data_IF_764560624856
#
_entry.id   IF_764560624856
#
_cell.length_a   1.000
_cell.length_b   1.000
_cell.length_c   1.000
_cell.angle_alpha   90.00
_cell.angle_beta   90.00
_cell.angle_gamma   90.00
#
_symmetry.space_group_name_H-M   'P 1'
#
loop_
_entity.id
_entity.type
_entity.pdbx_description
1 polymer ?
#
# COMPACT_ATOMS: atom_id res chain seq x y z
N UNK A 1 38.05 -26.07 -26.39
CA UNK A 1 38.62 -26.61 -25.28
C UNK A 1 39.09 -25.40 -23.98
N UNK A 2 38.33 -24.42 -22.52
CA UNK A 2 37.46 -25.13 -21.90
C UNK A 2 37.71 -24.54 -20.86
N UNK A 3 36.25 -23.98 -20.33
CA UNK A 3 35.76 -23.15 -19.43
C UNK A 3 37.06 -23.20 -17.99
N UNK A 4 37.35 -22.76 -16.63
CA UNK A 4 37.06 -22.75 -15.43
C UNK A 4 36.38 -21.59 -15.09
N UNK A 5 35.20 -21.53 -14.23
CA UNK A 5 34.36 -20.87 -13.39
C UNK A 5 35.15 -20.65 -11.97
N UNK A 6 34.87 -19.89 -11.35
CA UNK A 6 35.37 -19.53 -10.00
C UNK A 6 33.82 -18.63 -9.33
N UNK A 7 33.32 -19.39 -8.33
CA UNK A 7 32.04 -18.75 -7.87
C UNK A 7 32.44 -17.32 -6.87
N UNK A 8 31.49 -16.27 -7.17
CA UNK A 8 31.21 -15.42 -7.05
C UNK A 8 30.03 -15.53 -6.13
N UNK A 9 30.24 -15.82 -4.37
CA UNK A 9 28.88 -15.97 -3.73
C UNK A 9 28.19 -14.95 -3.69
N UNK A 10 27.10 -14.53 -3.97
CA UNK A 10 25.40 -14.04 -3.65
C UNK A 10 25.93 -13.51 -1.77
N UNK A 11 26.69 -12.01 -1.81
CA UNK A 11 26.29 -11.24 -1.00
C UNK A 11 25.07 -11.36 -0.25
N UNK A 12 24.60 -12.40 0.72
CA UNK A 12 23.18 -11.61 1.09
C UNK A 12 23.42 -10.99 2.42
N UNK A 13 23.41 -9.05 1.81
CA UNK A 13 23.06 -8.53 2.86
C UNK A 13 22.02 -8.16 3.27
N UNK A 14 21.96 -8.49 4.88
CA UNK A 14 21.07 -8.33 6.06
C UNK A 14 21.06 -7.23 5.93
N UNK A 15 19.81 -6.34 6.12
CA UNK A 15 19.19 -5.15 6.12
C UNK A 15 19.87 -5.10 7.87
N UNK A 16 19.66 -4.08 7.99
CA UNK A 16 20.41 -3.04 9.62
C UNK A 16 19.06 -3.67 10.53
N UNK A 17 18.90 -4.01 11.30
CA UNK A 17 18.25 -4.28 12.92
C UNK A 17 17.61 -2.84 13.40
N UNK A 18 16.29 -2.80 13.05
CA UNK A 18 15.35 -1.56 13.29
C UNK A 18 15.04 -2.22 14.87
N UNK A 19 16.44 -2.23 15.63
CA UNK A 19 15.89 -1.68 17.61
C UNK A 19 16.99 -2.10 18.24
N UNK A 20 17.46 -1.16 19.27
CA UNK A 20 18.10 -2.03 20.05
C UNK A 20 17.40 -2.03 21.22
N UNK A 21 17.44 -3.47 21.39
CA UNK A 21 17.34 -4.26 22.77
C UNK A 21 17.33 -5.30 22.41
N UNK A 22 18.17 -6.55 22.75
CA UNK A 22 18.33 -7.87 22.64
C UNK A 22 17.14 -8.62 23.00
N UNK A 23 17.46 -10.15 22.14
CA UNK A 23 17.12 -10.97 22.91
C UNK A 23 16.05 -12.26 22.07
N UNK A 24 17.21 -13.10 21.78
CA UNK A 24 16.65 -14.66 21.36
C UNK A 24 15.55 -15.13 20.53
N UNK A 25 15.74 -16.62 20.31
CA UNK A 25 14.76 -17.32 18.58
C UNK A 25 13.54 -17.47 19.13
N UNK A 26 12.29 -17.40 18.33
CA UNK A 26 11.42 -17.50 18.31
C UNK A 26 10.67 -18.36 16.88
N UNK A 27 9.82 -19.20 16.76
CA UNK A 27 9.67 -20.40 15.53
C UNK A 27 8.37 -19.71 13.93
N UNK A 28 8.92 -19.81 13.02
CA UNK A 28 8.30 -19.87 12.01
C UNK A 28 6.68 -20.27 11.86
N UNK A 29 5.26 -19.18 12.04
CA UNK A 29 4.49 -19.87 11.03
C UNK A 29 3.92 -19.88 9.92
N UNK A 30 3.10 -20.96 9.27
CA UNK A 30 3.11 -21.45 8.32
C UNK A 30 1.37 -21.53 8.25
N UNK A 31 1.11 -20.72 7.11
CA UNK A 31 -0.66 -20.44 6.89
C UNK A 31 -0.48 -21.16 5.31
N UNK A 32 -0.17 -22.01 4.87
CA UNK A 32 -0.55 -22.19 3.51
C UNK A 32 -1.68 -23.59 3.53
N UNK A 33 -1.91 -23.63 4.97
CA UNK A 33 -3.64 -24.86 4.92
C UNK A 33 -4.74 -24.04 5.42
N UNK A 34 -5.19 -22.94 5.60
CA UNK A 34 -5.90 -22.40 5.97
C UNK A 34 -6.94 -21.53 5.17
N UNK A 35 -7.41 -21.96 3.86
CA UNK A 35 -8.33 -21.97 3.07
C UNK A 35 -9.29 -22.58 2.96
N UNK A 36 -9.78 -23.17 3.88
CA UNK A 36 -10.75 -23.95 4.46
C UNK A 36 -11.93 -24.05 5.43
N UNK A 37 -12.14 -23.02 5.89
CA UNK A 37 -13.31 -22.31 6.13
C UNK A 37 -13.78 -21.11 5.92
N UNK A 38 -14.58 -21.05 4.48
CA UNK A 38 -15.72 -19.76 4.62
C UNK A 38 -16.65 -19.95 5.37
N UNK A 39 -17.03 -18.41 6.04
CA UNK A 39 -18.33 -18.45 6.36
C UNK A 39 -19.83 -18.82 5.23
N UNK A 40 -20.72 -19.10 6.30
CA UNK A 40 -21.64 -19.64 5.49
C UNK A 40 -22.83 -18.39 4.15
N UNK A 41 -22.65 -19.43 2.91
CA UNK A 41 -23.64 -18.88 2.08
C UNK A 41 -24.61 -18.21 2.27
N UNK A 42 -24.89 -17.16 1.60
CA UNK A 42 -26.21 -16.35 1.28
C UNK A 42 -26.55 -16.39 -0.64
N UNK A 43 -27.67 -16.94 -1.12
CA UNK A 43 -27.72 -16.93 -2.44
C UNK A 43 -27.42 -16.51 -3.29
N UNK A 44 -26.16 -17.33 -4.26
CA UNK A 44 -26.45 -16.56 -5.34
C UNK A 44 -27.26 -17.28 -6.95
N UNK A 45 -27.61 -16.36 -7.99
CA UNK A 45 -28.23 -16.96 -8.77
C UNK A 45 -27.80 -17.75 -10.13
N UNK A 46 -28.25 -19.07 -10.39
CA UNK A 46 -27.86 -19.89 -11.21
C UNK A 46 -27.71 -19.24 -12.22
N UNK A 47 -27.09 -19.22 -13.12
CA UNK A 47 -26.88 -19.44 -14.58
C UNK A 47 -26.78 -20.51 -15.14
N UNK A 48 -27.92 -20.79 -16.53
CA UNK A 48 -27.83 -21.61 -16.78
C UNK A 48 -26.05 -21.94 -18.02
N UNK A 49 -26.51 -23.46 -18.41
CA UNK A 49 -25.37 -24.19 -18.77
C UNK A 49 -25.33 -23.95 -20.56
N UNK A 50 -24.25 -23.44 -21.04
CA UNK A 50 -23.99 -23.26 -22.85
C UNK A 50 -23.17 -23.99 -23.54
N UNK A 51 -23.64 -23.97 -24.76
CA UNK A 51 -22.80 -25.63 -25.57
C UNK A 51 -21.18 -25.33 -25.44
N UNK A 52 -21.31 -26.70 -26.26
CA UNK A 52 -20.19 -26.80 -26.62
C UNK A 52 -19.66 -26.27 -27.79
N UNK A 53 -18.52 -25.54 -28.04
CA UNK A 53 -17.88 -25.05 -29.40
C UNK A 53 -16.36 -26.11 -29.89
N UNK A 54 -16.43 -26.18 -31.50
CA UNK A 54 -16.11 -26.61 -32.01
C UNK A 54 -14.31 -26.36 -32.28
N UNK A 55 -13.48 -27.08 -32.20
CA UNK A 55 -12.59 -26.86 -32.54
C UNK A 55 -12.07 -26.06 -33.93
N UNK A 56 -11.93 -25.13 -33.91
CA UNK A 56 -10.68 -24.59 -35.21
C UNK A 56 -9.54 -23.99 -34.95
N UNK A 57 -8.70 -24.08 -36.21
CA UNK A 57 -7.30 -23.40 -35.89
C UNK A 57 -6.00 -22.98 -34.88
N UNK A 58 -4.89 -23.28 -35.12
CA UNK A 58 -3.76 -23.74 -34.14
C UNK A 58 -2.55 -22.47 -34.84
N UNK A 59 -2.80 -21.46 -35.64
CA UNK A 59 -2.23 -20.17 -35.67
C UNK A 59 -1.97 -18.95 -34.91
N UNK A 60 -3.14 -18.85 -33.91
CA UNK A 60 -3.29 -16.98 -33.03
C UNK A 60 -2.38 -17.24 -31.95
N UNK A 61 -2.51 -18.86 -31.43
CA UNK A 61 -1.96 -18.71 -30.11
C UNK A 61 -0.36 -18.12 -29.62
N UNK A 62 0.31 -18.49 -30.51
CA UNK A 62 1.86 -17.75 -30.72
C UNK A 62 1.92 -16.44 -30.57
N UNK A 63 1.35 -15.91 -31.55
CA UNK A 63 1.18 -14.12 -31.49
C UNK A 63 0.65 -13.37 -29.74
N UNK A 64 -0.90 -14.13 -29.57
CA UNK A 64 -0.98 -13.60 -28.53
C UNK A 64 -0.35 -13.93 -26.63
N UNK A 65 0.10 -15.31 -27.03
CA UNK A 65 1.17 -15.56 -26.02
C UNK A 65 2.78 -14.33 -26.06
N UNK A 66 3.23 -14.15 -26.92
CA UNK A 66 4.36 -13.33 -27.53
C UNK A 66 4.12 -12.02 -26.81
N UNK A 67 3.14 -11.28 -27.05
CA UNK A 67 2.43 -10.01 -26.79
C UNK A 67 2.05 -9.97 -25.26
N UNK A 68 1.36 -11.09 -24.02
CA UNK A 68 1.07 -10.88 -23.01
C UNK A 68 3.03 -10.92 -22.27
N UNK A 69 4.15 -11.85 -22.93
CA UNK A 69 5.21 -11.74 -22.28
C UNK A 69 5.72 -10.14 -22.53
N UNK A 70 5.37 -9.44 -23.19
CA UNK A 70 5.58 -7.95 -23.74
C UNK A 70 5.29 -7.26 -22.62
N UNK A 71 4.38 -7.29 -22.10
CA UNK A 71 3.35 -6.25 -21.49
C UNK A 71 4.09 -6.66 -19.78
N UNK A 72 4.23 -7.92 -19.28
CA UNK A 72 4.99 -8.32 -18.24
C UNK A 72 6.29 -7.86 -18.15
N UNK A 73 6.67 -8.19 -18.90
CA UNK A 73 8.40 -7.17 -19.30
C UNK A 73 8.43 -6.36 -18.90
N UNK A 74 7.72 -5.26 -19.77
CA UNK A 74 7.49 -3.77 -19.35
C UNK A 74 7.15 -3.29 -18.14
N UNK A 75 6.13 -4.12 -17.54
CA UNK A 75 5.55 -3.80 -16.02
C UNK A 75 6.63 -4.12 -14.76
N UNK A 76 7.11 -5.40 -14.78
CA UNK A 76 7.89 -5.73 -14.45
C UNK A 76 9.43 -4.74 -14.31
N UNK A 77 10.02 -4.75 -15.47
CA UNK A 77 10.91 -3.17 -15.55
C UNK A 77 10.35 -2.24 -15.14
N UNK A 78 9.60 -1.29 -15.59
CA UNK A 78 9.11 -0.28 -15.32
C UNK A 78 9.33 -0.15 -13.41
N UNK A 79 8.30 -1.19 -12.99
CA UNK A 79 8.28 -1.21 -11.48
C UNK A 79 10.07 -1.34 -10.84
N UNK A 80 10.76 -2.22 -11.10
CA UNK A 80 12.27 -2.26 -11.13
C UNK A 80 13.05 -1.47 -10.93
N UNK A 81 12.82 0.06 -12.29
CA UNK A 81 13.69 1.00 -12.10
C UNK A 81 12.52 2.01 -11.27
N UNK A 82 11.51 2.17 -11.36
CA UNK A 82 11.04 2.93 -10.47
C UNK A 82 10.99 2.70 -8.57
N UNK A 83 11.30 1.71 -8.28
CA UNK A 83 11.01 0.87 -7.02
C UNK A 83 12.26 1.89 -5.89
N UNK A 84 11.74 2.42 -4.67
CA UNK A 84 12.74 2.84 -3.89
C UNK A 84 14.15 2.24 -3.45
N UNK A 85 15.45 2.97 -3.79
CA UNK A 85 16.42 2.08 -3.18
C UNK A 85 16.74 1.97 -1.76
N UNK A 86 17.21 0.99 -1.44
CA UNK A 86 17.86 1.08 0.16
C UNK A 86 18.32 2.30 0.30
N UNK A 87 19.70 2.33 -0.38
CA UNK A 87 19.79 3.67 0.01
C UNK A 87 19.21 5.19 0.13
N UNK A 88 18.36 5.25 -0.53
CA UNK A 88 17.45 6.09 -0.32
C UNK A 88 16.06 6.25 0.69
N UNK A 89 15.74 4.59 1.00
CA UNK A 89 15.43 4.33 2.36
C UNK A 89 16.26 4.38 3.80
N UNK A 90 17.32 4.27 3.76
CA UNK A 90 18.53 4.46 4.92
C UNK A 90 18.62 6.17 5.49
N UNK A 91 18.59 6.89 3.79
CA UNK A 91 18.86 8.48 4.10
C UNK A 91 17.54 9.20 4.77
N UNK A 92 16.25 8.48 4.54
CA UNK A 92 14.67 8.71 5.11
C UNK A 92 15.07 7.98 6.49
N UNK A 93 15.39 6.49 7.07
CA UNK A 93 15.32 6.26 8.25
C UNK A 93 16.24 6.82 9.07
N UNK A 94 17.41 7.77 8.62
CA UNK A 94 18.19 8.33 9.01
C UNK A 94 17.82 9.67 9.60
N UNK A 95 16.79 10.60 9.22
CA UNK A 95 15.88 11.66 9.26
C UNK A 95 15.08 11.27 10.69
N UNK A 96 14.62 9.73 10.85
CA UNK A 96 13.93 9.53 11.61
C UNK A 96 14.30 9.32 13.01
N UNK A 97 15.71 9.01 12.53
CA UNK A 97 16.71 9.05 14.08
C UNK A 97 17.12 10.45 14.43
N UNK A 98 17.30 10.94 13.31
CA UNK A 98 17.91 12.51 13.81
C UNK A 98 16.58 13.38 14.31
N UNK A 99 15.28 12.90 14.09
CA UNK A 99 14.03 13.58 15.31
C UNK A 99 14.40 13.23 16.04
N UNK A 100 13.96 11.86 16.39
CA UNK A 100 14.19 11.33 18.16
C UNK A 100 14.89 11.47 18.63
N UNK A 101 16.31 11.46 18.19
CA UNK A 101 17.31 11.81 19.07
C UNK A 101 17.31 13.49 19.30
N UNK A 102 16.59 14.24 18.46
CA UNK A 102 16.19 15.91 19.08
C UNK A 102 15.19 16.08 19.99
N UNK A 103 14.28 15.35 20.59
CA UNK A 103 12.98 15.31 21.42
C UNK A 103 13.25 14.13 22.49
N UNK A 104 13.96 13.19 22.24
CA UNK A 104 14.15 11.98 23.53
C UNK A 104 14.40 12.32 24.84
N UNK A 105 14.98 13.40 24.77
CA UNK A 105 15.35 13.73 26.59
C UNK A 105 13.75 14.79 26.65
N UNK A 106 13.19 15.27 26.21
CA UNK A 106 11.99 15.86 26.35
C UNK A 106 10.71 15.32 26.23
N UNK A 107 10.48 14.33 25.75
CA UNK A 107 9.06 13.59 25.91
C UNK A 107 9.17 12.02 26.28
N UNK A 108 8.22 11.67 27.32
CA UNK A 108 8.86 10.63 28.25
C UNK A 108 8.29 8.79 26.95
N UNK A 109 7.79 9.55 26.14
CA UNK A 109 6.92 8.04 25.54
C UNK A 109 7.23 8.22 24.24
N UNK A 110 8.49 8.71 23.67
CA UNK A 110 8.47 9.64 21.86
C UNK A 110 8.85 7.79 21.13
N UNK A 111 7.89 7.75 20.36
CA UNK A 111 7.95 7.07 19.43
C UNK A 111 8.35 7.76 17.93
N UNK A 112 8.91 7.67 16.80
CA UNK A 112 9.21 8.17 15.59
C UNK A 112 8.86 7.21 14.23
N UNK A 113 8.23 7.46 13.77
CA UNK A 113 7.66 6.04 12.54
C UNK A 113 8.23 6.48 11.40
N UNK A 114 8.34 5.89 10.58
CA UNK A 114 8.49 6.24 8.81
C UNK A 114 7.52 5.42 8.69
N UNK A 115 6.31 6.08 7.86
CA UNK A 115 4.55 5.46 7.96
C UNK A 115 5.13 5.73 6.08
N UNK A 116 3.91 5.55 5.41
CA UNK A 116 3.46 5.44 3.99
C UNK A 116 4.13 4.61 3.19
N UNK A 117 3.74 4.80 2.36
CA UNK A 117 4.70 4.27 1.11
C UNK A 117 6.18 3.89 1.33
N UNK A 118 6.94 4.81 1.83
CA UNK A 118 8.22 4.93 2.29
C UNK A 118 8.45 3.56 2.94
N UNK A 119 7.83 3.48 3.81
CA UNK A 119 7.70 2.02 4.74
C UNK A 119 6.69 0.83 4.55
N UNK A 120 6.36 1.08 3.21
CA UNK A 120 4.58 -0.21 3.13
C UNK A 120 5.17 -1.16 2.13
N UNK A 121 6.03 -1.07 1.52
CA UNK A 121 6.42 -2.19 0.48
C UNK A 121 6.65 -1.38 -0.38
N UNK A 122 5.86 -0.05 -1.12
CA UNK A 122 5.12 0.36 -2.50
C UNK A 122 5.74 1.71 -2.98
N UNK A 123 6.88 1.88 -2.20
CA UNK A 123 7.72 3.33 -2.47
C UNK A 123 8.42 3.06 -3.42
N UNK A 124 7.85 4.45 -4.55
CA UNK A 124 8.87 4.63 -5.97
C UNK A 124 10.12 5.32 -4.81
N UNK A 125 11.27 5.92 -6.22
CA UNK A 125 12.55 6.56 -5.66
C UNK A 125 12.13 7.80 -5.40
N UNK A 126 11.35 8.30 -5.67
CA UNK A 126 10.70 10.26 -6.00
C UNK A 126 9.58 10.69 -4.57
N UNK A 127 8.95 9.45 -4.38
CA UNK A 127 7.97 9.25 -2.80
C UNK A 127 8.60 10.45 -1.93
N UNK A 128 7.43 11.10 -1.18
CA UNK A 128 8.21 11.88 -0.29
C UNK A 128 8.19 10.62 1.09
N UNK A 129 9.49 11.65 2.35
CA UNK A 129 9.34 11.11 3.65
C UNK A 129 7.99 10.89 4.59
N UNK A 130 6.58 10.25 4.82
CA UNK A 130 5.98 10.37 5.75
C UNK A 130 6.22 9.74 7.19
N UNK A 131 5.92 10.48 7.89
CA UNK A 131 6.63 10.41 9.49
C UNK A 131 5.90 11.01 9.95
N UNK A 132 5.45 10.16 10.92
CA UNK A 132 4.92 10.56 12.43
C UNK A 132 5.12 10.27 13.79
N UNK A 133 5.17 11.33 14.56
CA UNK A 133 5.88 11.19 16.05
C UNK A 133 4.95 11.09 16.84
N UNK A 134 5.37 10.11 17.72
CA UNK A 134 4.07 9.39 18.87
C UNK A 134 4.60 10.25 19.94
N UNK A 135 4.02 11.30 20.76
CA UNK A 135 4.21 11.37 22.48
C UNK A 135 3.06 11.38 22.84
N UNK A 136 2.30 10.73 22.74
CA UNK A 136 1.27 9.95 23.95
C UNK A 136 0.86 8.57 23.62
N UNK A 137 0.47 7.82 24.08
CA UNK A 137 -0.60 6.83 23.86
C UNK A 137 -2.16 6.93 24.04
N UNK A 138 -2.52 7.88 24.22
CA UNK A 138 -3.52 8.17 24.41
C UNK A 138 -3.67 9.29 23.29
N UNK A 139 -5.17 9.38 22.68
CA UNK A 139 -5.46 10.51 21.71
C UNK A 139 -5.28 11.73 22.09
N UNK A 140 -4.82 12.83 21.11
CA UNK A 140 -4.12 13.69 21.64
C UNK A 140 -5.25 15.07 20.48
N UNK A 141 -5.55 16.01 20.87
CA UNK A 141 -6.03 17.09 20.33
C UNK A 141 -5.45 17.50 19.23
N UNK A 142 -5.71 17.25 17.78
CA UNK A 142 -4.99 17.29 16.68
C UNK A 142 -5.13 18.94 16.32
N UNK A 143 -6.38 19.77 16.57
CA UNK A 143 -6.05 21.08 16.09
C UNK A 143 -5.61 22.00 17.28
N UNK A 144 -5.23 21.05 18.66
CA UNK A 144 -4.30 22.37 19.74
C UNK A 144 -2.96 21.36 19.99
N UNK A 145 -3.15 20.45 20.39
CA UNK A 145 -2.09 19.71 20.80
C UNK A 145 -0.66 19.66 19.71
N UNK A 146 -1.53 19.05 18.82
CA UNK A 146 -0.32 18.93 17.63
C UNK A 146 0.11 19.45 16.87
N UNK A 147 -0.41 20.87 16.59
CA UNK A 147 -0.37 21.76 16.04
C UNK A 147 0.78 22.45 17.22
N UNK A 148 0.93 22.70 18.58
CA UNK A 148 1.85 22.59 19.15
C UNK A 148 3.01 22.47 19.07
N UNK A 149 2.71 21.24 19.05
CA UNK A 149 3.71 20.08 18.74
C UNK A 149 4.86 20.40 17.52
N UNK A 150 4.04 20.59 16.43
CA UNK A 150 4.76 20.62 14.79
C UNK A 150 5.54 22.05 14.97
N UNK A 151 5.06 22.67 15.75
CA UNK A 151 6.20 24.05 16.25
C UNK A 151 6.65 24.20 16.59
N UNK A 152 7.12 23.24 17.68
CA UNK A 152 8.06 22.81 18.50
C UNK A 152 9.39 22.21 17.56
N UNK A 153 8.47 21.24 16.48
CA UNK A 153 9.63 20.75 15.71
C UNK A 153 10.16 21.31 14.68
N UNK A 154 9.17 22.17 14.05
CA UNK A 154 9.08 23.74 13.44
C UNK A 154 10.77 23.96 13.32
N UNK A 155 9.88 24.71 14.81
CA UNK A 155 11.53 25.66 14.92
C UNK A 155 13.04 24.74 15.40
N UNK A 156 12.86 23.63 15.79
CA UNK A 156 14.12 22.79 15.98
C UNK A 156 14.55 22.71 14.71
N UNK A 157 13.79 22.09 13.81
CA UNK A 157 14.25 22.03 12.17
C UNK A 157 14.99 23.10 11.55
N UNK A 158 14.19 23.91 11.74
CA UNK A 158 15.43 25.98 11.54
C UNK A 158 16.25 25.65 12.20
N UNK A 159 16.85 25.43 13.41
CA UNK A 159 18.22 25.62 13.85
C UNK A 159 18.90 24.32 13.65
N UNK A 160 18.93 23.31 13.22
CA UNK A 160 19.64 22.16 13.15
C UNK A 160 19.68 21.49 11.83
N UNK A 161 18.66 21.72 11.07
CA UNK A 161 19.01 21.02 9.92
C UNK A 161 18.45 22.44 8.53
N UNK A 162 19.53 22.94 7.60
CA UNK A 162 19.07 23.84 7.31
C UNK A 162 17.86 23.72 6.35
N UNK A 163 16.97 23.62 6.60
CA UNK A 163 15.24 23.09 5.84
C UNK A 163 15.15 24.11 5.14
N UNK A 164 14.45 24.08 3.94
CA UNK A 164 14.31 25.48 3.03
C UNK A 164 12.99 25.63 3.14
N UNK A 165 11.94 25.27 2.49
CA UNK A 165 10.39 25.76 2.86
C UNK A 165 10.30 24.80 4.46
N UNK A 166 9.30 25.27 4.91
CA UNK A 166 8.45 24.54 6.01
C UNK A 166 7.88 25.03 6.93
N UNK A 167 6.41 24.50 6.49
CA UNK A 167 5.25 25.13 6.26
C UNK A 167 4.46 23.85 6.93
N UNK A 168 4.00 24.74 7.40
CA UNK A 168 2.56 23.94 8.79
C UNK A 168 0.95 24.04 7.69
N UNK A 169 1.01 22.89 7.12
CA UNK A 169 -1.08 22.90 6.77
C UNK A 169 -1.51 22.32 8.07
N UNK A 170 -2.78 23.20 8.22
CA UNK A 170 -3.66 22.98 9.28
C UNK A 170 -4.78 22.25 8.78
N UNK A 171 -4.96 20.99 8.59
CA UNK A 171 -5.86 20.27 7.86
C UNK A 171 -6.52 19.34 9.00
N UNK A 172 -7.37 18.64 8.87
CA UNK A 172 -8.04 17.64 9.51
C UNK A 172 -7.22 16.91 10.86
N UNK A 173 -5.61 16.21 9.90
CA UNK A 173 -4.51 15.90 10.99
C UNK A 173 -3.30 17.28 9.90
N UNK A 174 -2.98 17.67 11.49
CA UNK A 174 -1.85 18.44 10.52
C UNK A 174 -0.83 17.84 10.22
N UNK A 175 -0.17 18.71 9.10
CA UNK A 175 1.22 18.21 8.69
C UNK A 175 2.23 19.21 8.73
N UNK A 176 3.70 19.09 8.73
CA UNK A 176 4.60 19.89 8.68
C UNK A 176 5.47 19.42 7.75
N UNK A 177 5.35 20.08 6.49
CA UNK A 177 5.93 19.43 5.10
C UNK A 177 7.55 20.64 5.53
N UNK A 178 8.26 19.82 4.90
CA UNK A 178 9.63 20.84 4.55
C UNK A 178 10.37 19.43 3.51
N UNK A 179 11.64 19.93 3.03
CA UNK A 179 12.65 19.27 2.43
C UNK A 179 14.01 19.52 3.16
N UNK A 180 14.42 18.55 3.29
CA UNK A 180 16.16 18.46 3.70
C UNK A 180 16.94 18.96 3.20
N UNK A 181 17.59 19.76 2.82
CA UNK A 181 18.64 20.40 1.93
C UNK A 181 19.68 19.53 1.79
N UNK A 182 20.40 18.77 2.35
CA UNK A 182 21.58 17.68 2.56
C UNK A 182 21.14 16.73 1.80
N UNK A 183 19.68 15.97 2.13
CA UNK A 183 19.48 14.87 1.70
C UNK A 183 18.43 14.82 -0.10
N UNK A 184 17.86 16.59 -0.01
CA UNK A 184 16.81 16.70 -0.88
C UNK A 184 15.41 15.81 -0.83
N UNK A 185 15.29 15.58 0.23
CA UNK A 185 14.54 14.47 1.02
C UNK A 185 13.01 15.76 0.95
N UNK A 186 11.81 15.33 0.22
CA UNK A 186 10.43 15.82 0.62
C UNK A 186 9.97 15.19 2.22
N UNK A 187 9.85 15.79 2.81
CA UNK A 187 9.35 15.21 4.47
C UNK A 187 7.72 16.13 4.50
N UNK A 188 6.88 15.21 5.01
CA UNK A 188 5.68 14.90 5.84
C UNK A 188 5.54 14.73 7.12
N UNK A 189 5.58 15.54 8.42
CA UNK A 189 5.46 14.92 9.71
C UNK A 189 4.18 15.38 10.11
N UNK A 190 3.73 14.27 10.92
CA UNK A 190 2.48 14.69 11.42
C UNK A 190 2.84 13.90 12.58
N UNK A 191 1.62 14.65 13.99
CA UNK A 191 1.64 14.16 15.50
C UNK A 191 0.63 12.80 15.44
N UNK A 192 0.96 11.79 16.42
CA UNK A 192 -0.66 10.86 16.41
C UNK A 192 -1.43 10.30 15.95
N UNK A 193 -0.64 10.31 14.67
CA UNK A 193 -1.64 9.40 13.66
C UNK A 193 -1.29 8.10 12.98
N UNK A 194 -2.02 7.69 14.66
CA UNK A 194 -2.11 6.18 15.02
C UNK A 194 -2.18 4.92 13.42
N UNK A 195 -3.38 5.73 12.77
CA UNK A 195 -3.80 4.88 11.50
C UNK A 195 -2.97 4.94 11.20
N UNK A 196 -2.19 5.81 10.44
CA UNK A 196 -1.05 5.96 9.44
C UNK A 196 0.13 4.67 9.66
N UNK A 197 0.35 4.44 11.08
CA UNK A 197 1.14 3.64 11.32
C UNK A 197 0.81 2.30 11.41
N UNK A 198 -0.62 2.00 11.47
CA UNK A 198 -1.58 0.22 11.67
C UNK A 198 -1.29 0.23 9.92
N UNK A 199 -1.80 1.47 9.16
CA UNK A 199 -1.71 0.89 7.59
C UNK A 199 -0.68 0.70 7.12
N UNK A 200 0.46 1.43 7.13
CA UNK A 200 2.16 0.81 7.14
C UNK A 200 2.41 -0.53 7.31
N UNK A 201 2.01 -0.86 8.56
CA UNK A 201 2.39 -2.34 8.90
C UNK A 201 1.17 -2.68 8.21
N UNK A 202 0.04 -3.01 8.29
CA UNK A 202 -0.62 -3.51 7.28
C UNK A 202 -0.28 -3.82 5.47
N UNK A 203 -0.23 -2.86 4.62
CA UNK A 203 0.20 -2.86 3.27
C UNK A 203 1.50 -3.48 3.45
N UNK A 204 2.41 -2.84 4.38
CA UNK A 204 4.11 -3.96 4.40
C UNK A 204 3.64 -5.74 4.57
N UNK A 205 2.80 -6.33 5.40
CA UNK A 205 2.63 -7.32 5.27
C UNK A 205 1.80 -7.65 3.83
N UNK A 206 0.84 -6.93 3.38
CA UNK A 206 0.36 -7.49 2.17
C UNK A 206 1.91 -7.40 0.99
N UNK A 207 2.38 -6.64 0.95
CA UNK A 207 3.52 -6.45 -0.07
C UNK A 207 4.67 -7.34 -0.20
N UNK A 208 5.03 -7.97 1.43
CA UNK A 208 5.67 -9.25 1.66
C UNK A 208 5.86 -10.74 1.44
N UNK A 209 3.62 -10.42 1.04
CA UNK A 209 3.07 -11.76 0.71
C UNK A 209 3.44 -12.78 -0.59
N UNK A 210 3.25 -11.79 -1.88
CA UNK A 210 3.35 -12.05 -2.84
C UNK A 210 3.69 -11.39 -3.77
N UNK A 211 4.74 -11.61 -4.68
CA UNK A 211 5.98 -10.75 -5.58
C UNK A 211 5.02 -9.93 -6.42
N UNK A 212 3.53 -10.34 -6.78
CA UNK A 212 3.08 -9.91 -7.68
C UNK A 212 2.01 -8.87 -7.02
N UNK A 213 1.90 -8.39 -6.21
CA UNK A 213 0.86 -7.99 -4.95
C UNK A 213 1.64 -5.83 -5.10
N UNK A 214 2.76 -5.87 -4.98
CA UNK A 214 3.68 -4.90 -4.84
C UNK A 214 3.63 -3.99 -6.38
N UNK A 215 3.74 -4.88 -7.55
CA UNK A 215 3.16 -4.26 -8.82
C UNK A 215 1.73 -4.53 -9.31
N UNK A 216 0.72 -4.63 -8.19
CA UNK A 216 -0.68 -5.11 -9.09
C UNK A 216 -1.24 -5.42 -7.46
N UNK A 217 -2.35 -4.72 -7.46
CA UNK A 217 -3.78 -5.20 -6.85
C UNK A 217 -4.85 -5.54 -7.50
N UNK A 218 -5.78 -6.63 -6.72
CA UNK A 218 -7.11 -7.24 -7.11
C UNK A 218 -6.81 -8.64 -8.42
N UNK A 219 -7.29 -9.51 -8.05
CA UNK A 219 -7.41 -10.34 -8.73
C UNK A 219 -8.59 -11.69 -8.20
N UNK A 220 -9.25 -12.86 -9.10
CA UNK A 220 -9.83 -13.55 -8.43
C UNK A 220 -9.31 -15.33 -9.11
N UNK A 221 -8.89 -15.96 -8.19
CA UNK A 221 -8.53 -16.01 -7.14
C UNK A 221 -8.00 -15.06 -6.05
N UNK A 222 -7.52 -14.60 -5.06
CA UNK A 222 -7.10 -13.31 -4.32
C UNK A 222 -5.73 -13.36 -4.45
N UNK A 223 -4.38 -12.51 -4.48
CA UNK A 223 -3.13 -13.21 -4.70
C UNK A 223 -2.67 -13.01 -3.43
N UNK A 224 -3.77 -12.80 -2.37
CA UNK A 224 -3.11 -12.46 -0.47
C UNK A 224 -4.35 -12.86 0.19
N UNK A 225 -4.22 -13.34 1.38
CA UNK A 225 -5.06 -13.06 2.48
C UNK A 225 -5.85 -12.22 2.93
N UNK A 226 -6.63 -12.22 3.86
CA UNK A 226 -7.29 -11.36 4.72
C UNK A 226 -6.56 -10.87 5.88
N UNK A 227 -5.68 -10.28 6.09
CA UNK A 227 -4.12 -10.30 7.24
C UNK A 227 -4.83 -10.13 8.67
N UNK A 228 -5.79 -9.27 8.41
CA UNK A 228 -6.57 -8.71 9.76
C UNK A 228 -7.65 -9.80 10.27
N UNK A 229 -7.89 -11.04 9.55
CA UNK A 229 -8.55 -11.82 9.61
C UNK A 229 -7.55 -13.01 10.14
N UNK A 230 -6.23 -13.14 9.74
CA UNK A 230 -5.44 -14.31 10.25
C UNK A 230 -4.39 -13.94 11.29
N UNK A 231 -4.28 -12.38 11.12
CA UNK A 231 -4.01 -11.85 12.44
C UNK A 231 -4.63 -11.10 13.83
N UNK A 232 -5.27 -11.28 14.35
CA UNK A 232 -6.20 -10.24 14.88
C UNK A 232 -5.56 -9.51 15.96
N UNK A 233 -5.28 -10.19 16.85
CA UNK A 233 -4.16 -9.74 17.89
C UNK A 233 -3.16 -8.84 17.53
N UNK A 234 -2.49 -8.98 16.18
CA UNK A 234 -1.66 -7.61 15.51
C UNK A 234 -2.34 -6.59 14.78
N UNK A 235 -2.90 -6.53 14.30
CA UNK A 235 -4.00 -5.45 13.80
C UNK A 235 -5.14 -5.10 14.67
N UNK A 236 -5.01 -5.10 15.72
CA UNK A 236 -6.08 -4.87 16.76
C UNK A 236 -5.68 -3.27 17.63
N UNK A 237 -6.82 -2.75 16.84
CA UNK A 237 -6.77 -1.22 16.52
C UNK A 237 -6.63 -0.58 18.31
N UNK A 238 -6.80 -1.78 19.14
CA UNK A 238 -6.90 -1.37 20.75
C UNK A 238 -5.22 -1.13 21.67
N UNK A 239 -4.29 -2.02 20.65
CA UNK A 239 -2.87 -2.32 20.86
C UNK A 239 -2.44 -0.97 20.47
N UNK A 240 -1.52 -0.44 21.43
CA UNK A 240 -0.57 0.35 21.59
C UNK A 240 0.28 0.51 20.27
N UNK A 241 0.54 1.08 19.20
CA UNK A 241 1.27 1.27 18.15
C UNK A 241 2.64 1.01 18.52
N UNK A 242 3.67 1.29 19.85
CA UNK A 242 4.58 1.13 20.80
C UNK A 242 4.94 -0.14 20.44
N UNK A 243 3.82 -1.11 20.44
CA UNK A 243 4.18 -2.76 20.53
C UNK A 243 4.08 -3.38 18.75
N UNK A 244 3.63 -2.64 18.06
CA UNK A 244 4.09 -2.95 16.86
C UNK A 244 5.45 -2.96 16.08
N UNK A 245 6.26 -3.95 16.61
CA UNK A 245 8.26 -4.62 16.11
C UNK A 245 7.44 -4.58 15.36
N UNK A 246 8.62 -4.62 14.13
CA UNK A 246 9.19 -4.70 12.60
C UNK A 246 10.15 -5.68 12.61
N UNK A 247 10.44 -5.69 13.44
CA UNK A 247 12.03 -6.91 12.87
C UNK A 247 12.18 -8.11 13.54
N UNK A 248 11.31 -8.32 14.50
CA UNK A 248 11.34 -9.72 15.25
C UNK A 248 10.48 -11.00 14.37
N UNK A 249 10.06 -10.81 13.60
CA UNK A 249 8.97 -11.55 12.91
C UNK A 249 9.30 -12.72 11.95
N UNK A 250 8.88 -14.23 12.17
CA UNK A 250 8.88 -14.70 11.35
C UNK A 250 8.06 -14.93 9.84
N UNK A 251 9.13 -15.11 8.81
CA UNK A 251 8.86 -14.88 7.38
C UNK A 251 7.67 -15.58 6.99
N UNK A 252 6.78 -14.71 6.87
CA UNK A 252 4.97 -15.37 6.55
C UNK A 252 5.15 -16.17 5.10
N UNK A 253 4.85 -17.72 5.65
CA UNK A 253 5.19 -18.51 4.64
C UNK A 253 3.23 -18.32 4.15
N UNK A 254 3.09 -17.45 2.97
CA UNK A 254 1.78 -18.20 2.27
C UNK A 254 2.02 -18.42 1.05
N UNK A 255 0.95 -19.01 0.25
CA UNK A 255 1.18 -19.22 -1.26
C UNK A 255 0.05 -19.43 -2.02
N UNK A 256 -0.18 -18.41 -3.08
CA UNK A 256 -1.14 -18.30 -4.06
C UNK A 256 -1.73 -19.82 -4.44
N UNK A 257 -3.14 -19.94 -4.46
CA UNK A 257 -3.89 -20.76 -5.45
C UNK A 257 -3.96 -19.98 -6.83
N UNK A 258 -3.85 -18.55 -6.81
CA UNK A 258 -4.09 -18.24 -8.49
C UNK A 258 -2.38 -18.24 -8.89
N UNK A 259 -2.94 -18.16 -10.37
CA UNK A 259 -1.69 -18.95 -10.98
C UNK A 259 -1.61 -17.85 -12.17
N UNK A 260 -2.17 -16.87 -12.29
CA UNK A 260 -2.46 -15.47 -13.21
C UNK A 260 -0.81 -14.77 -13.11
N UNK A 261 -0.23 -14.49 -14.36
CA UNK A 261 1.09 -13.51 -14.64
C UNK A 261 0.25 -11.98 -14.09
N UNK A 262 1.49 -11.11 -13.84
CA UNK A 262 1.70 -9.68 -13.43
C UNK A 262 0.49 -8.96 -14.50
N UNK A 263 0.95 -9.31 -15.93
CA UNK A 263 0.36 -8.74 -16.93
C UNK A 263 -1.38 -8.96 -17.02
N UNK A 264 -1.52 -10.53 -16.53
CA UNK A 264 -2.97 -10.77 -16.72
C UNK A 264 -3.64 -9.60 -15.43
N UNK A 265 -3.46 -10.33 -14.49
CA UNK A 265 -3.83 -9.51 -12.83
C UNK A 265 -3.83 -7.45 -13.57
N UNK A 266 -2.90 -7.06 -13.97
CA UNK A 266 -3.03 -5.68 -14.70
C UNK A 266 -4.36 -5.28 -15.70
N UNK A 267 -3.98 -6.35 -16.28
CA UNK A 267 -5.52 -6.20 -17.29
C UNK A 267 -7.29 -6.47 -16.20
N UNK A 268 -6.74 -7.25 -15.29
CA UNK A 268 -7.94 -7.77 -14.79
C UNK A 268 -7.93 -6.33 -13.68
N UNK A 269 -7.38 -5.86 -13.50
CA UNK A 269 -7.89 -4.74 -12.50
C UNK A 269 -8.20 -3.42 -13.35
N UNK A 270 -7.68 -3.19 -14.24
CA UNK A 270 -8.13 -2.35 -15.25
C UNK A 270 -9.89 -2.59 -15.46
N UNK A 271 -9.75 -4.11 -15.89
CA UNK A 271 -11.12 -4.15 -16.39
C UNK A 271 -12.19 -4.48 -15.35
N UNK A 272 -11.72 -4.21 -14.21
CA UNK A 272 -12.72 -4.52 -12.72
C UNK A 272 -13.24 -3.09 -12.82
N UNK A 273 -12.53 -1.71 -12.66
CA UNK A 273 -12.87 -0.57 -12.55
C UNK A 273 -13.15 -0.12 -13.57
N UNK A 274 -13.05 -0.32 -15.05
CA UNK A 274 -13.42 0.45 -16.34
C UNK A 274 -15.06 -0.62 -16.48
N UNK A 275 -15.10 -1.51 -15.94
CA UNK A 275 -16.51 -2.30 -16.42
C UNK A 275 -17.24 -3.22 -15.43
N UNK A 276 -16.63 -3.91 -14.47
CA UNK A 276 -17.26 -4.61 -13.55
C UNK A 276 -17.56 -4.29 -12.43
N UNK A 277 -17.00 -2.78 -11.80
CA UNK A 277 -17.44 -2.61 -10.55
C UNK A 277 -18.43 -1.01 -10.63
N UNK A 278 -19.31 -1.78 -9.66
CA UNK A 278 -20.58 -0.82 -9.96
C UNK A 278 -20.28 0.14 -8.32
N UNK A 279 -19.99 1.02 -9.26
CA UNK A 279 -19.72 2.39 -7.84
C UNK A 279 -20.60 2.97 -7.55
N UNK A 280 -21.86 3.11 -8.44
CA UNK A 280 -23.07 3.18 -7.29
C UNK A 280 -23.78 1.67 -6.27
N UNK A 281 -23.10 0.99 -6.26
CA UNK A 281 -23.66 -0.27 -5.13
C UNK A 281 -22.54 -0.80 -4.26
N UNK A 282 -21.52 -0.58 -4.53
CA UNK A 282 -20.27 -1.28 -3.92
C UNK A 282 -19.58 -0.05 -3.30
N UNK A 283 -19.07 -0.86 -2.00
CA UNK A 283 -17.94 -0.22 -1.42
C UNK A 283 -16.78 -1.33 -1.10
N UNK A 284 -15.47 -1.10 -1.33
CA UNK A 284 -14.37 -1.70 -1.43
C UNK A 284 -13.93 -1.97 0.48
N UNK A 285 -14.16 -3.27 0.74
CA UNK A 285 -13.10 -3.79 1.88
C UNK A 285 -11.87 -4.32 1.95
N UNK A 286 -10.89 -3.98 2.24
CA UNK A 286 -9.51 -4.78 2.19
C UNK A 286 -9.97 -5.84 3.55
N UNK A 287 -10.11 -5.10 5.09
CA UNK A 287 -10.89 -5.51 6.06
C UNK A 287 -11.76 -7.12 6.06
N UNK A 288 -12.14 -6.76 5.37
CA UNK A 288 -13.25 -8.05 5.04
C UNK A 288 -13.17 -9.03 3.66
N UNK A 289 -12.34 -8.72 2.99
CA UNK A 289 -11.72 -8.92 1.64
C UNK A 289 -12.51 -9.02 0.38
N UNK A 290 -13.79 -8.22 0.62
CA UNK A 290 -15.28 -8.48 -0.48
C UNK A 290 -15.46 -7.07 -0.98
N UNK A 291 -16.84 -6.91 -1.28
CA UNK A 291 -17.58 -5.89 -1.81
C UNK A 291 -18.41 -5.83 -0.93
N UNK A 292 -18.85 -4.66 -0.34
CA UNK A 292 -19.95 -4.58 0.77
C UNK A 292 -20.63 -3.55 0.14
N UNK A 293 -22.38 -3.27 0.25
CA UNK A 293 -23.07 -2.52 0.03
C UNK A 293 -22.32 -1.25 0.04
N UNK A 294 -22.82 -0.24 -0.73
CA UNK A 294 -22.40 1.02 -0.44
C UNK A 294 -23.19 2.37 0.19
N UNK A 295 -24.64 1.60 -0.29
CA UNK A 295 -25.76 2.47 0.97
C UNK A 295 -25.66 1.91 2.71
N UNK A 296 -25.44 0.61 2.88
CA UNK A 296 -25.10 0.22 4.02
C UNK A 296 -24.15 0.52 4.86
N UNK A 297 -22.69 0.57 3.74
CA UNK A 297 -21.28 1.19 4.24
C UNK A 297 -21.47 3.11 4.45
N UNK A 298 -22.20 3.76 3.91
CA UNK A 298 -21.94 5.15 4.03
C UNK A 298 -23.41 4.84 5.19
N UNK A 299 -24.24 4.80 5.26
CA UNK A 299 -25.44 4.98 6.44
C UNK A 299 -24.54 4.67 7.83
N UNK A 300 -23.27 3.71 8.04
CA UNK A 300 -22.81 3.49 8.85
C UNK A 300 -21.33 4.34 9.09
N UNK A 301 -20.59 4.90 8.10
CA UNK A 301 -19.94 5.73 7.88
C UNK A 301 -20.53 7.15 9.16
N UNK A 302 -20.05 7.08 10.32
CA UNK A 302 -20.24 8.28 11.26
C UNK A 302 -19.68 10.08 10.57
N UNK A 303 -18.77 9.59 9.14
CA UNK A 303 -18.07 11.07 8.77
C UNK A 303 -19.28 12.03 8.02
N UNK A 304 -20.56 11.47 7.91
CA UNK A 304 -21.35 12.52 6.88
C UNK A 304 -21.32 12.47 5.85
N UNK A 305 -20.55 11.73 5.36
CA UNK A 305 -19.92 12.43 3.47
C UNK A 305 -20.92 11.12 2.51
N UNK A 306 -22.39 11.09 2.69
CA UNK A 306 -23.31 10.03 1.80
C UNK A 306 -23.28 10.73 0.36
N UNK A 307 -22.51 11.65 0.18
CA UNK A 307 -22.13 12.25 -1.72
C UNK A 307 -21.07 11.40 -2.21
N UNK A 308 -20.45 10.74 -1.16
CA UNK A 308 -18.99 10.02 -1.91
C UNK A 308 -19.11 9.11 -2.83
N UNK A 309 -18.24 9.62 -4.54
CA UNK A 309 -19.05 8.65 -5.18
C UNK A 309 -17.95 7.57 -5.26
N UNK A 310 -17.28 7.35 -4.75
CA UNK A 310 -15.98 6.14 -4.49
C UNK A 310 -16.11 5.93 -2.99
N UNK A 311 -16.22 4.61 -2.90
CA UNK A 311 -16.51 4.32 -1.36
C UNK A 311 -15.44 3.43 -1.02
N UNK A 312 -14.60 3.35 -0.44
CA UNK A 312 -13.46 2.48 0.13
C UNK A 312 -13.08 2.48 1.72
N UNK A 313 -13.47 1.40 2.57
CA UNK A 313 -13.32 1.06 3.95
C UNK A 313 -12.02 1.47 4.33
N UNK A 314 -11.24 2.49 5.35
CA UNK A 314 -10.44 2.29 5.79
C UNK A 314 -10.54 1.09 7.25
N UNK A 315 -9.33 0.37 7.07
CA UNK A 315 -9.08 -1.00 7.60
C UNK A 315 -9.52 -0.56 9.12
N UNK A 316 -9.04 -0.09 9.73
CA UNK A 316 -9.31 0.56 11.14
C UNK A 316 -10.13 1.25 11.62
N UNK A 317 -10.86 2.42 11.05
CA UNK A 317 -11.30 3.08 11.91
C UNK A 317 -12.60 3.22 10.87
N UNK A 318 -12.91 2.53 9.50
CA UNK A 318 -14.17 2.46 9.45
C UNK A 318 -14.55 3.23 8.39
N UNK A 319 -13.86 4.20 8.07
CA UNK A 319 -14.24 5.40 7.46
C UNK A 319 -14.24 5.32 5.98
N UNK A 320 -14.75 6.10 4.70
CA UNK A 320 -14.37 5.98 3.48
C UNK A 320 -13.15 6.84 3.30
N UNK A 321 -12.37 6.34 2.99
CA UNK A 321 -10.39 6.71 2.37
C UNK A 321 -10.70 7.73 1.30
N UNK A 322 -12.04 7.42 0.41
CA UNK A 322 -12.29 8.43 -0.80
C UNK A 322 -13.00 9.37 -0.70
N UNK A 323 -12.90 9.55 0.37
CA UNK A 323 -13.91 10.56 0.50
C UNK A 323 -13.89 12.14 0.04
N UNK A 324 -12.40 12.54 -0.69
CA UNK A 324 -12.35 13.38 -1.83
C UNK A 324 -12.97 13.56 -2.58
N UNK A 325 -13.30 12.24 -3.15
CA UNK A 325 -14.09 12.23 -4.64
C UNK A 325 -15.52 12.21 -4.38
N UNK A 326 -16.26 13.09 -4.31
CA UNK A 326 -17.33 13.80 -4.15
C UNK A 326 -17.32 14.47 -5.58
N UNK A 327 -17.18 15.05 -6.13
CA UNK A 327 -17.47 15.74 -7.66
C UNK A 327 -17.62 15.54 -8.34
N UNK A 328 -18.41 15.10 -9.26
CA UNK A 328 -18.63 14.14 -10.51
C UNK A 328 -17.58 14.43 -11.67
N UNK A 329 -17.25 15.72 -12.30
CA UNK A 329 -16.88 15.80 -12.83
C UNK A 329 -15.34 15.25 -12.85
N UNK A 330 -14.56 15.25 -11.55
CA UNK A 330 -12.87 14.61 -11.73
C UNK A 330 -13.64 12.88 -11.50
N UNK A 331 -14.85 12.57 -10.64
CA UNK A 331 -15.15 11.00 -10.74
C UNK A 331 -15.15 10.36 -12.29
N UNK A 332 -16.17 11.12 -13.11
CA UNK A 332 -15.71 10.85 -14.36
C UNK A 332 -14.25 10.63 -15.15
N UNK A 333 -13.93 11.93 -14.94
CA UNK A 333 -12.40 12.11 -15.18
C UNK A 333 -11.49 10.51 -14.65
N UNK A 334 -11.66 10.06 -13.64
CA UNK A 334 -10.98 9.21 -13.08
C UNK A 334 -11.36 7.60 -13.68
N UNK A 335 -12.91 7.77 -13.77
CA UNK A 335 -13.51 6.13 -14.36
C UNK A 335 -12.64 6.19 -15.94
N UNK A 336 -12.82 7.67 -17.04
CA UNK A 336 -12.78 7.66 -17.98
C UNK A 336 -11.08 7.16 -18.52
N UNK A 337 -10.21 7.48 -17.66
CA UNK A 337 -9.21 7.07 -17.33
C UNK A 337 -9.12 5.58 -17.13
N UNK A 338 -9.39 4.75 -16.59
CA UNK A 338 -9.82 3.42 -16.54
C UNK A 338 -10.08 2.50 -17.56
N UNK A 339 -11.02 3.37 -18.26
CA UNK A 339 -12.05 2.89 -19.71
C UNK A 339 -11.07 3.06 -20.62
N UNK A 340 -10.11 3.93 -20.67
CA UNK A 340 -9.15 4.48 -21.64
C UNK A 340 -7.83 3.59 -21.94
N UNK A 341 -7.45 3.45 -20.46
CA UNK A 341 -6.09 2.61 -20.04
C UNK A 341 -6.44 1.12 -20.26
N UNK A 342 -7.76 0.62 -20.01
CA UNK A 342 -8.26 -0.84 -20.27
C UNK A 342 -8.60 -1.41 -21.65
N UNK A 343 -9.37 -0.47 -22.49
CA UNK A 343 -9.52 -0.92 -24.00
C UNK A 343 -7.89 -0.48 -24.79
N UNK A 344 -7.00 0.41 -24.36
CA UNK A 344 -6.14 0.83 -25.13
C UNK A 344 -4.98 -0.98 -24.63
N UNK A 345 -4.88 -0.76 -23.84
CA UNK A 345 -3.55 -1.84 -23.15
C UNK A 345 -4.36 -3.36 -23.89
N UNK A 346 -5.86 -4.08 -23.74
CA UNK A 346 -6.50 -4.66 -24.40
C UNK A 346 -6.33 -4.95 -25.47
N UNK A 347 -6.15 -4.12 -26.49
CA UNK A 347 -5.77 -4.28 -27.85
C UNK A 347 -3.92 -4.43 -28.19
N UNK A 348 -3.67 -3.53 -27.17
CA UNK A 348 -1.92 -3.01 -27.83
C UNK A 348 -1.18 -4.42 -26.74
N UNK A 349 -1.80 -5.07 -25.97
CA UNK A 349 -0.52 -5.43 -24.52
C UNK A 349 0.54 -4.59 -24.58
N UNK A 350 0.84 -3.68 -24.31
CA UNK A 350 2.04 -2.90 -23.81
C UNK A 350 1.89 -2.01 -23.36
N UNK A 351 2.72 -1.29 -21.89
CA UNK A 351 2.07 -0.95 -20.73
C UNK A 351 2.67 0.61 -21.20
N UNK A 352 3.89 1.26 -22.23
CA UNK A 352 4.38 2.28 -22.56
C UNK A 352 2.94 3.17 -23.57
N UNK A 353 1.78 2.32 -24.18
CA UNK A 353 1.06 2.70 -25.03
C UNK A 353 -0.47 3.51 -23.61
N UNK A 354 -0.31 3.21 -22.76
CA UNK A 354 -0.70 3.72 -21.62
C UNK A 354 -0.17 5.46 -20.89
N UNK A 355 1.25 5.20 -21.13
CA UNK A 355 2.03 6.14 -19.84
C UNK A 355 2.08 7.37 -20.63
N UNK A 356 2.05 7.38 -22.37
CA UNK A 356 2.78 8.51 -23.46
C UNK A 356 1.67 9.42 -23.43
N UNK A 357 0.19 8.84 -23.00
CA UNK A 357 -0.93 9.99 -23.70
C UNK A 357 -0.80 10.87 -22.37
N UNK A 358 -0.92 12.38 -22.66
CA UNK A 358 -1.57 13.22 -21.56
C UNK A 358 -2.49 13.42 -21.56
N UNK A 359 -3.14 12.79 -20.19
CA UNK A 359 -4.59 12.85 -20.26
C UNK A 359 -4.60 14.68 -19.67
N UNK A 360 -5.01 15.31 -20.96
CA UNK A 360 -5.85 16.53 -20.79
C UNK A 360 -7.05 16.69 -20.68
#
# INVERSE_FOLDING_TARGET
FGYKQTNRQRNNMKLPPQDFNNYDDEPYINFSQLNKKRPRESHSPKFNKAKKLKQDDNNTVNSNSSNFHVLESELLNHYSTAKQLDSTYTLKWKLCQDLFAMFIGIVPNLGVYLVGSSANGFATEDTDADICIVISSYPIDQKREAVKFLEIVRRALRKKIFAGSCDLIRARVPILRFTDYATRLRCDVNINNSTGIRNTDLLRFYSETDERVAPLGIAKPSVVPVWQALLPNRFDVNIPVSRLKRTDEPKLIWSSENRQTVAELFIGFLKFYAKDFRYDKHAISVRMGCLMDKEEFLDNDHTHYGDALLAIEEPFDLSNTARSVYDDDEFERIIRVFRRSYFTIEKTKTFSSILTEQFT
#
